data_IF_305649314954
#
_entry.id   IF_305649314954
#
_cell.length_a   1.000
_cell.length_b   1.000
_cell.length_c   1.000
_cell.angle_alpha   90.00
_cell.angle_beta   90.00
_cell.angle_gamma   90.00
#
_symmetry.space_group_name_H-M   'P 1'
#
loop_
_entity.id
_entity.type
_entity.pdbx_description
1 polymer ?
#
# COMPACT_ATOMS: atom_id res chain seq x y z
N UNK A 1 17.23 14.72 -13.38
CA UNK A 1 17.07 13.50 -14.17
C UNK A 1 17.02 11.70 -13.38
N UNK A 2 16.19 12.30 -12.63
CA UNK A 2 15.56 11.17 -11.75
C UNK A 2 14.98 9.93 -12.26
N UNK A 3 15.23 9.53 -13.52
CA UNK A 3 15.28 7.94 -13.39
C UNK A 3 16.07 6.73 -12.54
N UNK A 4 15.36 6.56 -11.24
CA UNK A 4 16.50 5.76 -10.24
C UNK A 4 15.69 4.43 -11.14
N UNK A 5 16.78 3.57 -11.37
CA UNK A 5 16.45 2.24 -11.70
C UNK A 5 15.65 1.75 -10.28
N UNK A 6 14.24 1.37 -10.12
CA UNK A 6 13.43 0.60 -10.22
C UNK A 6 13.68 -0.83 -10.24
N UNK A 7 14.19 -1.68 -10.32
CA UNK A 7 14.10 -2.98 -10.50
C UNK A 7 12.40 -3.50 -10.18
N UNK A 8 12.08 -3.74 -11.33
CA UNK A 8 10.95 -4.00 -11.43
C UNK A 8 10.47 -5.31 -10.37
N UNK A 9 9.45 -5.26 -9.33
CA UNK A 9 8.99 -6.40 -8.46
C UNK A 9 9.37 -7.52 -9.57
N UNK A 10 9.58 -9.26 -9.39
CA UNK A 10 10.00 -9.75 -10.40
C UNK A 10 9.80 -10.83 -9.72
N UNK A 11 8.93 -11.87 -9.84
CA UNK A 11 8.69 -13.21 -9.74
C UNK A 11 9.05 -13.96 -10.67
N UNK A 12 9.91 -15.24 -10.64
CA UNK A 12 10.34 -15.99 -11.50
C UNK A 12 10.55 -15.29 -13.17
N UNK A 13 10.80 -14.33 -12.83
CA UNK A 13 11.17 -13.53 -14.59
C UNK A 13 9.68 -13.00 -15.09
N UNK A 14 8.86 -13.00 -14.06
CA UNK A 14 7.77 -12.41 -14.70
C UNK A 14 8.04 -10.66 -13.56
N UNK A 15 7.28 -9.92 -14.87
CA UNK A 15 7.12 -8.60 -13.82
C UNK A 15 5.75 -8.86 -13.55
N UNK A 16 5.78 -7.83 -11.83
CA UNK A 16 4.55 -8.24 -10.88
C UNK A 16 4.16 -6.84 -11.17
N UNK A 17 2.55 -6.76 -11.32
CA UNK A 17 1.98 -5.84 -11.68
C UNK A 17 1.97 -5.00 -9.99
N UNK A 18 2.42 -3.17 -10.41
CA UNK A 18 2.03 -2.17 -9.62
C UNK A 18 0.93 -1.56 -9.55
N UNK A 19 0.15 -1.76 -8.66
CA UNK A 19 -1.02 -0.33 -9.06
C UNK A 19 -0.75 0.80 -7.58
N UNK A 20 -1.02 1.93 -8.44
CA UNK A 20 -1.20 3.41 -7.22
C UNK A 20 -2.50 3.58 -6.95
N UNK A 21 -2.64 3.59 -5.85
CA UNK A 21 -4.25 4.21 -5.55
C UNK A 21 -3.90 5.48 -4.63
N UNK A 22 -4.10 6.97 -5.48
CA UNK A 22 -3.91 7.80 -4.49
C UNK A 22 -5.12 8.52 -4.64
N UNK A 23 -5.74 9.64 -3.87
CA UNK A 23 -6.80 10.35 -3.86
C UNK A 23 -6.89 11.34 -2.40
N UNK A 24 -7.89 11.98 -2.33
CA UNK A 24 -7.76 12.91 -1.40
C UNK A 24 -8.13 12.39 0.28
N UNK A 25 -7.82 13.21 1.44
CA UNK A 25 -7.95 12.90 2.64
C UNK A 25 -9.50 12.14 2.75
N UNK A 26 -9.93 11.14 2.91
CA UNK A 26 -11.41 10.42 3.24
C UNK A 26 -12.25 9.82 2.20
N UNK A 27 -11.71 10.11 0.79
CA UNK A 27 -12.16 9.71 -0.53
C UNK A 27 -12.50 7.83 -0.62
N UNK A 28 -12.20 7.13 0.58
CA UNK A 28 -12.61 6.03 0.49
C UNK A 28 -11.42 4.84 0.23
N UNK A 29 -10.13 5.57 -0.59
CA UNK A 29 -9.54 4.99 -1.41
C UNK A 29 -9.03 2.81 0.00
N UNK A 30 -8.50 3.29 1.30
CA UNK A 30 -8.63 1.99 2.04
C UNK A 30 -9.70 0.88 2.04
N UNK A 31 -10.64 1.74 1.95
CA UNK A 31 -12.53 0.89 1.83
C UNK A 31 -12.16 -0.06 0.68
N UNK A 32 -12.23 0.61 -0.83
CA UNK A 32 -12.37 0.76 -2.05
C UNK A 32 -10.78 -0.40 -2.14
N UNK A 33 -9.51 -0.29 -2.07
CA UNK A 33 -8.49 -1.26 -1.42
C UNK A 33 -9.17 -2.45 -0.93
N UNK A 34 -9.82 -2.64 0.08
CA UNK A 34 -10.36 -3.48 0.45
C UNK A 34 -11.07 -3.92 -0.29
N UNK A 35 -12.17 -4.25 -0.68
CA UNK A 35 -12.96 -4.60 -1.50
C UNK A 35 -12.65 -5.37 -3.29
N UNK A 36 -11.24 -4.55 -3.66
CA UNK A 36 -10.06 -5.05 -4.60
C UNK A 36 -10.23 -6.17 -4.24
N UNK A 37 -9.04 -6.31 -3.02
CA UNK A 37 -8.45 -7.22 -2.70
C UNK A 37 -9.82 -8.38 -2.16
N UNK A 38 -10.72 -8.32 -1.64
CA UNK A 38 -11.67 -9.26 -1.67
C UNK A 38 -11.83 -9.88 -2.35
N UNK A 39 -12.32 -9.33 -3.32
CA UNK A 39 -12.53 -9.70 -5.22
C UNK A 39 -11.76 -10.60 -5.74
N UNK A 40 -10.11 -10.17 -6.07
CA UNK A 40 -8.95 -10.93 -6.26
C UNK A 40 -8.94 -11.95 -5.77
N UNK A 41 -8.82 -11.78 -4.02
CA UNK A 41 -8.63 -13.41 -3.41
C UNK A 41 -10.04 -14.42 -3.75
N UNK A 42 -11.45 -13.62 -4.37
CA UNK A 42 -12.53 -14.71 -4.37
C UNK A 42 -12.51 -15.34 -6.17
N UNK A 43 -12.12 -14.59 -6.49
CA UNK A 43 -12.06 -14.71 -8.58
C UNK A 43 -10.79 -15.40 -8.63
N UNK A 44 -9.65 -15.26 -8.28
CA UNK A 44 -7.92 -15.65 -8.25
C UNK A 44 -7.68 -16.57 -7.13
N UNK A 45 -7.61 -18.35 -7.36
CA UNK A 45 -7.29 -18.88 -6.26
C UNK A 45 -6.09 -18.49 -5.70
N UNK A 46 -5.09 -18.41 -6.64
CA UNK A 46 -3.67 -18.66 -6.67
C UNK A 46 -2.58 -17.13 -6.36
N UNK A 47 -4.12 -16.32 -6.71
CA UNK A 47 -3.24 -14.74 -6.30
C UNK A 47 -2.89 -14.35 -4.78
N UNK A 48 -1.40 -13.55 -5.08
CA UNK A 48 -0.86 -13.26 -3.42
C UNK A 48 -0.66 -11.96 -4.08
N UNK A 49 -1.25 -10.89 -2.81
CA UNK A 49 -0.92 -9.68 -3.05
C UNK A 49 -0.10 -9.23 -1.80
N UNK A 50 0.49 -8.01 -2.19
CA UNK A 50 1.24 -7.22 -0.94
C UNK A 50 0.79 -6.00 -0.90
N UNK A 51 -0.11 -5.31 0.04
CA UNK A 51 -0.44 -3.48 0.19
C UNK A 51 0.57 -3.20 0.90
N UNK A 52 1.07 -1.74 0.74
CA UNK A 52 2.11 -1.20 1.31
C UNK A 52 0.84 0.41 1.27
N UNK A 53 0.75 0.79 2.40
CA UNK A 53 -0.30 2.00 2.68
C UNK A 53 0.58 2.93 3.06
N UNK A 54 0.16 4.03 3.27
CA UNK A 54 0.66 5.30 3.37
C UNK A 54 0.13 6.40 3.97
N UNK A 55 0.31 6.33 5.30
CA UNK A 55 -0.14 7.61 6.59
C UNK A 55 0.52 8.22 6.84
N UNK A 56 -0.25 10.04 6.74
CA UNK A 56 0.82 10.91 7.26
C UNK A 56 0.88 10.83 8.55
N UNK A 57 2.04 11.11 9.22
CA UNK A 57 2.53 11.50 10.92
C UNK A 57 1.91 12.53 11.06
N UNK A 58 1.37 12.59 12.35
CA UNK A 58 0.73 14.07 13.50
C UNK A 58 2.27 14.76 13.26
N UNK A 59 2.90 15.93 12.99
CA UNK A 59 4.03 16.74 13.20
C UNK A 59 3.96 16.48 14.57
N UNK A 60 3.13 17.15 15.44
CA UNK A 60 2.77 17.69 16.59
C UNK A 60 3.49 16.69 17.88
N UNK A 61 2.57 15.54 17.92
CA UNK A 61 2.86 14.30 18.43
C UNK A 61 3.84 13.20 18.15
N UNK A 62 4.04 14.11 16.56
CA UNK A 62 5.44 12.38 16.67
C UNK A 62 4.86 11.27 16.11
N UNK A 63 3.67 11.31 16.53
CA UNK A 63 2.95 9.49 16.14
C UNK A 63 2.21 9.71 15.01
N UNK A 64 1.49 8.43 14.43
CA UNK A 64 0.84 7.77 13.57
C UNK A 64 -0.98 7.18 13.92
N UNK A 65 -1.58 7.85 13.61
CA UNK A 65 -2.71 6.63 13.34
C UNK A 65 -2.53 5.63 12.32
N UNK A 66 -2.27 4.69 12.13
CA UNK A 66 -2.32 3.76 10.57
C UNK A 66 -3.58 3.57 10.35
N UNK A 67 -4.00 4.02 10.06
CA UNK A 67 -5.62 4.47 9.83
C UNK A 67 -6.16 3.17 8.93
N UNK A 68 -4.92 3.31 7.42
CA UNK A 68 -5.51 2.36 6.47
C UNK A 68 -5.92 1.10 6.91
N UNK A 69 -4.83 0.42 8.11
CA UNK A 69 -4.97 -1.18 8.35
C UNK A 69 -6.57 -0.99 8.86
N UNK A 70 -6.67 -0.54 9.66
CA UNK A 70 -8.16 -0.46 10.42
C UNK A 70 -9.05 -1.12 9.47
N UNK A 71 -8.99 -0.08 7.94
CA UNK A 71 -10.20 -0.41 7.40
C UNK A 71 -10.18 -1.74 6.38
N UNK A 72 -9.22 -2.32 6.34
CA UNK A 72 -8.84 -3.91 5.95
C UNK A 72 -8.93 -4.65 6.55
N UNK A 73 -10.58 -5.19 5.91
CA UNK A 73 -11.27 -6.79 6.94
C UNK A 73 -10.52 -7.44 6.17
N UNK A 74 -10.28 -7.65 4.77
CA UNK A 74 -9.78 -9.03 3.52
C UNK A 74 -8.77 -9.19 4.03
N UNK A 75 -7.62 -8.99 4.55
CA UNK A 75 -5.98 -9.27 4.75
C UNK A 75 -5.99 -9.98 5.65
N UNK A 76 -6.80 -10.88 6.72
CA UNK A 76 -6.49 -11.63 7.73
C UNK A 76 -6.39 -13.60 6.97
N UNK A 77 -5.09 -13.46 5.85
CA UNK A 77 -4.81 -14.67 5.16
C UNK A 77 -3.32 -14.58 4.79
N UNK A 78 -2.96 -16.22 4.50
CA UNK A 78 -1.45 -16.08 4.25
C UNK A 78 -1.15 -15.76 2.49
N UNK A 79 -2.13 -15.21 1.66
CA UNK A 79 -2.43 -14.76 0.61
C UNK A 79 -1.93 -12.94 0.34
N UNK A 80 -2.35 -12.66 1.98
CA UNK A 80 -1.75 -11.23 1.69
C UNK A 80 -1.21 -10.72 2.66
N UNK A 81 0.18 -9.77 2.18
CA UNK A 81 0.67 -8.69 2.95
C UNK A 81 0.53 -8.15 2.88
N UNK A 82 0.20 -7.03 4.10
CA UNK A 82 0.35 -5.80 4.67
C UNK A 82 0.99 -5.38 5.07
N UNK A 83 2.06 -3.77 5.06
CA UNK A 83 2.29 -3.08 5.57
C UNK A 83 2.09 -1.20 5.54
N UNK A 84 1.88 -1.31 7.13
CA UNK A 84 1.51 0.30 7.07
C UNK A 84 2.88 1.26 7.26
N UNK A 85 3.07 2.23 6.72
CA UNK A 85 4.02 3.33 6.54
C UNK A 85 3.78 4.41 6.84
N UNK A 86 4.71 5.46 7.73
CA UNK A 86 4.11 6.76 8.47
C UNK A 86 5.01 7.59 7.67
N UNK A 87 4.54 8.35 6.79
CA UNK A 87 5.65 9.53 6.15
C UNK A 87 5.78 10.49 7.45
N UNK A 88 7.14 10.66 7.42
CA UNK A 88 7.80 12.34 8.44
C UNK A 88 8.39 13.26 7.27
N UNK A 89 7.05 13.92 6.72
CA UNK A 89 6.79 14.89 5.81
C UNK A 89 5.29 15.56 5.89
N UNK A 90 5.25 17.44 5.75
CA UNK A 90 3.95 17.64 5.41
C UNK A 90 3.47 17.56 3.44
N UNK A 91 5.03 17.27 2.76
CA UNK A 91 5.00 17.51 1.52
C UNK A 91 4.89 15.95 1.08
N UNK A 92 5.19 14.86 0.99
CA UNK A 92 5.83 13.69 0.55
C UNK A 92 4.56 12.57 0.58
N UNK A 93 4.14 12.22 -0.38
CA UNK A 93 3.19 10.94 -0.26
C UNK A 93 3.91 9.61 -0.72
N UNK A 94 4.88 9.61 -0.88
CA UNK A 94 5.92 8.70 -0.64
C UNK A 94 6.76 8.78 0.41
N UNK A 95 7.04 7.24 1.11
CA UNK A 95 8.00 7.23 2.35
C UNK A 95 9.38 7.17 1.47
N UNK A 96 10.35 7.12 2.12
CA UNK A 96 11.43 6.93 2.04
C UNK A 96 11.94 5.66 2.18
N UNK A 97 11.50 4.40 2.55
CA UNK A 97 11.75 3.45 2.28
C UNK A 97 10.63 2.89 0.87
N UNK A 98 10.57 3.57 -0.03
CA UNK A 98 10.23 3.29 -1.25
C UNK A 98 11.42 3.72 -2.30
N UNK A 99 12.24 4.91 -1.50
CA UNK A 99 13.66 5.10 -2.30
C UNK A 99 14.62 4.06 -2.34
N UNK A 100 15.10 3.56 -3.45
CA UNK A 100 16.04 2.74 -3.72
C UNK A 100 17.41 3.28 -3.83
#
# INVERSE_FOLDING_TARGET
>A
DGHGNMIPAQKNGKPIPLIGITGTGGAGKSSLTDELIRRFLTEFEEVNIAVISIDPSKIRTGGALLGDRIRMNSIDTDRVYMRSLATRASNRTTSEAIKG
#
